data_IF_958224273227
#
_entry.id   IF_958224273227
#
_cell.length_a   1.000
_cell.length_b   1.000
_cell.length_c   1.000
_cell.angle_alpha   90.00
_cell.angle_beta   90.00
_cell.angle_gamma   90.00
#
_symmetry.space_group_name_H-M   'P 1'
#
loop_
_entity.id
_entity.type
_entity.pdbx_description
1 polymer ?
#
# COMPACT_ATOMS: atom_id res chain seq x y z
N UNK A 1 51.84 -10.14 -29.64
CA UNK A 1 51.29 -11.68 -29.22
C UNK A 1 50.68 -10.29 -27.43
N UNK A 2 51.47 -10.53 -26.41
CA UNK A 2 51.11 -10.02 -24.91
C UNK A 2 50.51 -8.43 -24.97
N UNK A 3 51.19 -7.83 -26.17
CA UNK A 3 49.91 -5.92 -26.05
C UNK A 3 49.03 -6.32 -26.48
N UNK A 4 47.64 -7.16 -27.53
CA UNK A 4 46.85 -7.35 -27.73
C UNK A 4 46.14 -8.05 -26.56
N UNK A 5 46.56 -9.46 -26.08
CA UNK A 5 46.34 -9.56 -24.95
C UNK A 5 45.61 -8.79 -24.07
N UNK A 6 46.37 -7.46 -24.00
CA UNK A 6 45.95 -6.33 -22.67
C UNK A 6 45.00 -5.69 -23.08
N UNK A 7 45.06 -5.52 -24.43
CA UNK A 7 43.99 -4.47 -24.89
C UNK A 7 42.28 -5.56 -24.81
N UNK A 8 42.42 -6.66 -25.66
CA UNK A 8 41.64 -7.16 -25.10
C UNK A 8 40.96 -7.55 -23.61
N UNK A 9 41.46 -7.44 -23.00
CA UNK A 9 41.22 -7.78 -21.05
C UNK A 9 40.69 -6.01 -20.79
N UNK A 10 41.18 -5.17 -21.37
CA UNK A 10 40.68 -3.38 -21.24
C UNK A 10 39.77 -3.66 -21.19
N UNK A 11 39.32 -4.20 -22.57
CA UNK A 11 37.62 -3.45 -23.71
C UNK A 11 36.63 -4.65 -23.28
N UNK A 12 37.26 -5.65 -22.76
CA UNK A 12 36.01 -6.44 -22.08
C UNK A 12 35.72 -6.16 -20.42
N UNK A 13 37.11 -5.57 -19.75
CA UNK A 13 36.55 -4.97 -18.47
C UNK A 13 35.55 -3.72 -18.61
N UNK A 14 35.90 -2.90 -19.61
CA UNK A 14 35.26 -1.59 -20.22
C UNK A 14 33.90 -2.04 -20.22
N UNK A 15 33.62 -3.03 -20.92
CA UNK A 15 32.32 -3.54 -21.77
C UNK A 15 31.23 -3.94 -20.22
N UNK A 16 32.11 -4.78 -19.28
CA UNK A 16 31.55 -5.51 -17.78
C UNK A 16 31.00 -3.89 -17.33
N UNK A 17 32.05 -3.03 -17.16
CA UNK A 17 31.36 -1.63 -16.09
C UNK A 17 30.17 -0.94 -16.72
N UNK A 18 30.26 -1.09 -18.10
CA UNK A 18 28.79 -0.73 -18.97
C UNK A 18 27.79 -1.35 -18.66
N UNK A 19 27.67 -2.45 -18.80
CA UNK A 19 26.56 -3.34 -18.62
C UNK A 19 26.07 -3.60 -17.21
N UNK A 20 26.56 -3.51 -16.10
CA UNK A 20 26.53 -3.26 -14.72
C UNK A 20 26.09 -1.65 -14.39
N UNK A 21 26.65 -0.65 -15.25
CA UNK A 21 26.02 0.79 -14.85
C UNK A 21 24.37 0.98 -15.36
N UNK A 22 24.72 -0.14 -16.88
CA UNK A 22 23.10 0.37 -17.12
C UNK A 22 22.24 -0.64 -16.25
N UNK A 23 22.36 -1.65 -15.44
CA UNK A 23 21.44 -2.73 -15.11
C UNK A 23 21.29 -1.73 -13.69
N UNK A 24 21.94 -0.96 -13.08
CA UNK A 24 22.06 -0.05 -11.89
C UNK A 24 20.73 1.23 -12.83
N UNK A 25 21.09 1.91 -13.30
CA UNK A 25 20.15 2.85 -13.82
C UNK A 25 18.89 2.31 -14.21
N UNK A 26 18.87 1.44 -14.89
CA UNK A 26 17.17 0.47 -15.02
C UNK A 26 16.88 0.48 -13.72
N UNK A 27 16.99 -0.16 -12.98
CA UNK A 27 16.38 -0.32 -11.36
C UNK A 27 15.97 1.01 -10.58
N UNK A 28 16.91 2.18 -11.21
CA UNK A 28 16.36 3.12 -10.55
C UNK A 28 15.49 3.83 -10.92
N UNK A 29 15.22 4.18 -12.33
CA UNK A 29 13.73 4.56 -13.32
C UNK A 29 12.06 3.69 -12.82
N UNK A 30 12.29 2.22 -12.54
CA UNK A 30 11.35 1.84 -11.96
C UNK A 30 11.13 2.09 -10.52
N UNK A 31 11.96 2.38 -9.50
CA UNK A 31 11.67 2.84 -8.26
C UNK A 31 11.09 4.46 -8.23
N UNK A 32 11.56 5.71 -9.14
CA UNK A 32 11.60 6.64 -9.45
C UNK A 32 9.51 6.86 -10.14
N UNK A 33 9.66 6.43 -10.86
CA UNK A 33 8.19 6.19 -11.64
C UNK A 33 7.02 5.52 -10.42
N UNK A 34 7.76 4.39 -9.58
CA UNK A 34 6.68 3.76 -8.43
C UNK A 34 6.27 4.99 -7.51
N UNK A 35 7.68 6.25 -7.23
CA UNK A 35 7.54 6.75 -6.19
C UNK A 35 6.90 8.31 -6.70
N UNK A 36 6.88 8.30 -7.47
CA UNK A 36 6.08 9.52 -8.65
C UNK A 36 4.54 9.12 -8.47
N UNK A 37 4.08 7.79 -8.60
CA UNK A 37 2.63 7.24 -8.65
C UNK A 37 2.18 7.43 -6.66
N UNK A 38 2.89 7.08 -6.22
CA UNK A 38 2.77 7.19 -4.39
C UNK A 38 2.47 8.40 -4.04
N UNK A 39 3.17 9.78 -4.76
CA UNK A 39 2.80 11.16 -4.25
C UNK A 39 1.30 11.51 -3.82
N UNK A 40 0.23 11.12 -4.77
CA UNK A 40 -1.15 11.05 -4.33
C UNK A 40 -1.78 9.91 -4.47
N UNK A 41 -2.91 9.80 -3.38
CA UNK A 41 -3.61 8.93 -3.25
C UNK A 41 -4.64 9.05 -4.81
N UNK A 42 -4.41 7.67 -5.37
CA UNK A 42 -5.34 7.16 -6.48
C UNK A 42 -6.66 7.79 -6.56
N UNK A 43 -7.36 7.99 -7.75
CA UNK A 43 -8.93 8.23 -7.91
C UNK A 43 -9.52 6.34 -7.32
N UNK A 44 -10.59 6.60 -6.44
CA UNK A 44 -11.09 5.28 -5.82
C UNK A 44 -12.41 6.00 -6.24
N UNK A 45 -13.44 4.69 -5.81
CA UNK A 45 -15.07 4.75 -5.82
C UNK A 45 -15.32 3.69 -4.96
N UNK A 46 -15.96 3.62 -3.93
CA UNK A 46 -16.09 2.93 -2.64
C UNK A 46 -17.75 3.29 -2.73
N UNK A 47 -18.28 2.05 -1.80
CA UNK A 47 -19.93 2.85 -1.61
C UNK A 47 -19.99 2.22 -0.14
N UNK A 48 -20.55 2.91 1.16
CA UNK A 48 -20.78 2.87 2.52
C UNK A 48 -22.10 1.96 2.82
N UNK A 49 -21.93 1.95 4.07
CA UNK A 49 -22.86 0.84 4.50
C UNK A 49 -23.94 1.44 4.09
N UNK A 50 -24.75 2.41 4.07
CA UNK A 50 -25.77 3.09 3.33
C UNK A 50 -25.83 3.23 1.95
N UNK A 51 -24.90 2.32 1.34
CA UNK A 51 -24.93 2.77 -0.43
C UNK A 51 -24.83 3.97 -0.69
N UNK A 52 -24.48 4.99 0.38
CA UNK A 52 -23.55 5.89 -0.45
C UNK A 52 -22.82 6.25 -1.29
N UNK A 53 -21.79 6.72 -2.39
CA UNK A 53 -20.55 7.06 -2.79
C UNK A 53 -19.37 7.54 -1.86
N UNK A 54 -18.39 6.81 -1.99
CA UNK A 54 -17.15 7.38 -0.58
C UNK A 54 -16.01 7.05 -1.56
N UNK A 55 -15.26 8.43 -1.93
CA UNK A 55 -14.16 8.89 -3.00
C UNK A 55 -13.58 9.74 -2.33
N UNK A 56 -11.88 9.80 -2.69
CA UNK A 56 -10.78 10.61 -2.47
C UNK A 56 -11.72 11.94 -2.06
N UNK A 57 -12.65 12.52 -2.57
CA UNK A 57 -13.22 13.53 -1.79
C UNK A 57 -13.74 13.58 -0.56
N UNK A 58 -14.19 12.87 0.11
CA UNK A 58 -14.95 12.41 1.12
C UNK A 58 -13.79 11.68 2.24
N UNK A 59 -12.78 11.92 1.66
CA UNK A 59 -11.10 11.53 3.01
C UNK A 59 -11.05 13.04 4.12
N UNK A 60 -11.01 12.31 5.30
CA UNK A 60 -10.99 13.69 6.39
C UNK A 60 -9.74 14.80 5.86
N UNK A 61 -9.85 15.98 5.95
CA UNK A 61 -8.41 16.47 5.18
C UNK A 61 -7.93 17.19 6.56
N UNK A 62 -6.29 16.65 6.05
CA UNK A 62 -5.11 16.94 6.56
C UNK A 62 -5.16 15.92 7.84
N UNK A 63 -5.66 14.50 7.51
CA UNK A 63 -5.83 13.47 8.23
C UNK A 63 -4.97 12.40 7.59
N UNK A 64 -3.73 11.73 8.28
CA UNK A 64 -3.31 10.06 7.77
C UNK A 64 -4.51 9.33 7.43
N UNK A 65 -4.61 8.46 6.44
CA UNK A 65 -5.55 7.34 5.89
C UNK A 65 -4.82 6.38 6.01
N UNK A 66 -5.34 5.40 6.31
CA UNK A 66 -4.93 3.99 6.19
C UNK A 66 -6.20 3.29 5.40
N UNK A 67 -5.93 2.05 4.41
CA UNK A 67 -6.90 1.73 3.92
C UNK A 67 -6.41 0.08 4.33
N UNK A 68 -7.58 -0.50 4.99
CA UNK A 68 -7.84 -2.03 5.53
C UNK A 68 -8.61 -3.05 4.45
N UNK A 69 -7.93 -3.54 3.59
CA UNK A 69 -8.65 -4.69 2.85
C UNK A 69 -8.54 -5.76 3.54
N UNK A 70 -10.40 -6.16 3.87
CA UNK A 70 -10.20 -7.56 4.84
C UNK A 70 -11.27 -8.87 3.92
N UNK A 71 -11.25 -9.69 4.61
CA UNK A 71 -12.26 -10.45 4.51
C UNK A 71 -12.76 -11.28 5.83
N UNK A 72 -13.76 -11.40 6.04
CA UNK A 72 -14.70 -11.75 7.57
C UNK A 72 -13.63 -13.28 7.57
N UNK A 73 -14.07 -14.25 6.82
CA UNK A 73 -13.10 -15.05 7.32
C UNK A 73 -11.72 -15.46 6.99
N UNK A 74 -10.93 -14.36 6.98
CA UNK A 74 -9.59 -14.47 6.88
C UNK A 74 -9.15 -14.26 8.47
N UNK A 75 -8.37 -15.22 8.97
CA UNK A 75 -7.52 -14.94 10.43
C UNK A 75 -6.81 -14.19 10.64
N UNK A 76 -6.31 -13.64 9.91
CA UNK A 76 -5.52 -12.54 9.70
C UNK A 76 -5.76 -11.34 9.82
N UNK A 77 -6.95 -11.04 9.16
CA UNK A 77 -8.24 -9.69 9.39
C UNK A 77 -8.47 -9.60 10.88
N UNK A 78 -9.06 -10.80 11.03
CA UNK A 78 -9.75 -10.90 12.60
C UNK A 78 -9.06 -10.90 13.51
N UNK A 79 -7.23 -11.27 13.36
CA UNK A 79 -6.30 -10.26 14.13
C UNK A 79 -5.98 -8.96 14.35
N UNK A 80 -5.86 -8.75 13.04
CA UNK A 80 -5.58 -7.14 12.80
C UNK A 80 -6.35 -6.28 13.45
N UNK A 81 -8.14 -6.80 13.23
CA UNK A 81 -9.18 -6.11 13.35
C UNK A 81 -9.13 -6.11 14.89
N UNK A 82 -8.95 -6.97 15.78
CA UNK A 82 -9.52 -7.05 17.07
C UNK A 82 -7.61 -6.60 17.46
N UNK A 83 -6.15 -6.46 17.16
CA UNK A 83 -5.80 -5.78 17.90
C UNK A 83 -5.79 -4.29 17.61
N UNK A 84 -6.32 -3.83 16.51
CA UNK A 84 -6.21 -2.22 15.99
C UNK A 84 -7.06 -1.71 17.21
N UNK A 85 -8.65 -2.65 17.43
CA UNK A 85 -9.67 -2.21 18.26
C UNK A 85 -9.10 -2.16 19.81
N UNK A 86 -8.54 -2.79 20.01
CA UNK A 86 -7.79 -3.27 21.46
C UNK A 86 -6.58 -1.84 21.57
N UNK A 87 -6.13 -1.50 20.63
CA UNK A 87 -5.48 -0.27 20.53
C UNK A 87 -5.60 1.06 19.87
N UNK A 88 -6.44 1.29 20.15
CA UNK A 88 -7.00 2.14 18.92
C UNK A 88 -6.53 3.89 19.58
N UNK A 89 -5.77 4.14 20.61
CA UNK A 89 -5.59 5.14 21.25
C UNK A 89 -4.38 6.12 19.93
N UNK A 90 -3.47 4.84 19.89
CA UNK A 90 -2.41 5.38 18.67
C UNK A 90 -3.09 5.72 17.35
N UNK A 91 -4.01 5.34 16.95
CA UNK A 91 -4.64 5.67 15.80
C UNK A 91 -5.74 6.85 16.12
N UNK A 92 -5.86 7.24 16.95
CA UNK A 92 -7.43 8.42 17.28
C UNK A 92 -6.86 9.82 16.27
N UNK A 93 -5.69 10.10 15.96
CA UNK A 93 -5.67 10.90 14.78
C UNK A 93 -5.41 10.76 13.15
N UNK A 94 -5.77 9.32 13.13
CA UNK A 94 -5.65 8.54 12.00
C UNK A 94 -7.05 8.00 11.04
N UNK A 95 -7.72 8.47 10.00
CA UNK A 95 -8.87 7.62 9.27
C UNK A 95 -8.30 6.48 8.97
N UNK A 96 -9.07 5.00 9.60
CA UNK A 96 -9.09 3.97 9.16
C UNK A 96 -10.23 4.04 8.61
N UNK A 97 -9.81 3.28 7.22
CA UNK A 97 -10.98 2.54 6.17
C UNK A 97 -10.87 1.38 6.08
N UNK A 98 -12.15 0.66 6.43
CA UNK A 98 -12.12 -1.02 6.28
C UNK A 98 -12.75 -1.43 5.17
N UNK A 99 -12.50 -2.29 4.00
CA UNK A 99 -12.94 -2.25 3.16
C UNK A 99 -13.13 -3.81 2.89
N UNK A 100 -14.08 -4.20 2.42
CA UNK A 100 -14.24 -5.42 1.89
C UNK A 100 -15.63 -5.74 0.35
N UNK A 101 -14.85 -6.17 -0.18
CA UNK A 101 -15.99 -7.15 -1.37
C UNK A 101 -17.26 -8.05 -0.72
N UNK A 102 -17.36 -8.12 0.41
CA UNK A 102 -18.39 -8.95 0.52
C UNK A 102 -19.39 -8.26 0.84
N UNK A 103 -20.70 -8.92 1.03
CA UNK A 103 -22.32 -8.71 1.36
C UNK A 103 -22.01 -7.47 2.23
N UNK A 104 -23.10 -6.48 2.62
CA UNK A 104 -22.83 -5.71 3.48
C UNK A 104 -23.11 -6.09 5.13
N UNK A 105 -23.97 -7.02 5.17
CA UNK A 105 -24.48 -8.01 6.46
C UNK A 105 -23.08 -8.59 7.10
N UNK A 106 -22.38 -9.26 5.75
CA UNK A 106 -20.90 -9.68 6.41
C UNK A 106 -20.06 -8.42 7.20
N UNK A 107 -19.92 -7.43 6.31
CA UNK A 107 -19.03 -6.43 6.58
C UNK A 107 -19.83 -6.01 8.20
N UNK A 108 -21.04 -5.40 7.96
CA UNK A 108 -21.52 -5.35 9.56
C UNK A 108 -21.46 -5.72 10.55
N UNK A 109 -21.94 -7.43 10.52
CA UNK A 109 -21.23 -8.32 11.70
C UNK A 109 -19.85 -8.32 12.04
N UNK A 110 -18.83 -8.21 11.13
CA UNK A 110 -17.24 -7.97 11.19
C UNK A 110 -17.22 -7.04 12.42
N UNK A 111 -17.42 -5.76 11.66
CA UNK A 111 -17.47 -4.22 12.70
C UNK A 111 -17.74 -4.52 13.63
N UNK A 112 -19.23 -5.30 14.38
CA UNK A 112 -19.65 -5.22 15.24
C UNK A 112 -18.92 -6.31 16.26
N UNK A 113 -18.52 -7.00 16.12
CA UNK A 113 -17.88 -8.90 16.30
C UNK A 113 -16.67 -8.00 17.32
N UNK A 114 -15.57 -7.21 16.47
CA UNK A 114 -14.56 -6.44 16.10
C UNK A 114 -15.07 -5.35 16.98
N UNK A 115 -15.90 -4.66 17.51
CA UNK A 115 -16.21 -3.30 17.94
C UNK A 115 -15.83 -2.14 17.64
N UNK A 116 -15.50 -2.01 16.01
CA UNK A 116 -14.63 -1.40 14.92
C UNK A 116 -15.88 -0.39 14.52
N UNK A 117 -17.40 -0.61 15.01
CA UNK A 117 -18.61 0.19 14.64
C UNK A 117 -18.72 1.35 16.12
N UNK A 118 -18.09 1.20 17.00
CA UNK A 118 -17.82 2.54 18.00
C UNK A 118 -16.73 3.20 18.05
N UNK A 119 -16.21 3.28 17.17
CA UNK A 119 -14.77 3.89 17.23
C UNK A 119 -14.76 5.13 15.89
N UNK A 120 -14.56 6.54 16.91
CA UNK A 120 -14.74 7.42 15.93
C UNK A 120 -13.96 7.89 14.42
N UNK A 121 -12.84 6.62 14.27
CA UNK A 121 -11.38 6.92 13.65
C UNK A 121 -11.97 6.04 12.22
N UNK A 122 -12.61 4.87 12.41
CA UNK A 122 -13.33 4.02 11.64
C UNK A 122 -14.33 4.32 10.90
#
# INVERSE_FOLDING_TARGET
MKKVLKITLIVCALGLVSFLGYKVTSGIQEKKETSNRLQTIPSFSFQTMDGNPFSKDNLKPNTPTVFIYFHSECDFCKHEALSISENIEPFKNIQLLFISTEPIESIENFSIEYNLNNQTNT
#
